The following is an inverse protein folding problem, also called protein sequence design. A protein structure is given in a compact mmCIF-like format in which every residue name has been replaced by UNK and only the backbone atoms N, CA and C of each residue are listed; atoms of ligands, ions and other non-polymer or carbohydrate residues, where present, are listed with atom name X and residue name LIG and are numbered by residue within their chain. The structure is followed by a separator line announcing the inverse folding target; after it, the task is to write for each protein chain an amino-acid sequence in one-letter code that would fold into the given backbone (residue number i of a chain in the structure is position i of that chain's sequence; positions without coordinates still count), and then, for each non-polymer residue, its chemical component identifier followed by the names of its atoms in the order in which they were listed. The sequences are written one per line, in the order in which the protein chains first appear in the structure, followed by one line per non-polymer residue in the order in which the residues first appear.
data_IF_136479599172
#
_entry.id   IF_136479599172
#
_cell.length_a   1.000
_cell.length_b   1.000
_cell.length_c   1.000
_cell.angle_alpha   90.00
_cell.angle_beta   90.00
_cell.angle_gamma   90.00
#
_symmetry.space_group_name_H-M   'P 1'
#
loop_
_entity.id
_entity.type
_entity.pdbx_description
1 polymer ?
#
# COMPACT_ATOMS: atom_id res chain seq x y z
N UNK A 1 12.50 -15.48 -1.86
CA UNK A 1 13.94 -16.08 -1.40
C UNK A 1 14.67 -14.86 -1.11
N UNK A 2 14.29 -13.71 -1.53
CA UNK A 2 15.61 -12.49 -1.53
C UNK A 2 15.08 -12.04 0.12
N UNK A 3 14.49 -11.95 0.40
CA UNK A 3 14.02 -11.56 1.99
C UNK A 3 13.90 -12.93 2.93
N UNK A 4 13.87 -14.11 2.55
CA UNK A 4 13.87 -15.18 3.19
C UNK A 4 14.24 -16.39 2.32
N UNK A 5 15.64 -17.14 2.92
CA UNK A 5 15.72 -18.10 1.54
C UNK A 5 14.70 -19.63 1.60
N UNK A 6 13.72 -19.71 2.52
CA UNK A 6 12.69 -20.64 2.24
C UNK A 6 11.71 -20.25 1.99
N UNK A 7 11.81 -18.98 1.48
CA UNK A 7 10.35 -18.58 0.47
C UNK A 7 11.09 -19.15 -0.50
N UNK A 8 10.50 -20.12 -1.22
CA UNK A 8 11.26 -20.91 -2.44
C UNK A 8 9.81 -21.74 -2.68
N UNK A 9 8.46 -21.54 -3.93
CA UNK A 9 7.67 -21.67 -4.19
C UNK A 9 8.07 -22.53 -5.50
N UNK A 10 7.32 -24.08 -5.95
CA UNK A 10 7.62 -24.49 -7.02
C UNK A 10 6.55 -23.98 -8.08
N UNK A 11 6.58 -24.02 -9.58
CA UNK A 11 6.08 -23.58 -10.62
C UNK A 11 4.93 -24.70 -10.45
N UNK A 12 5.15 -26.40 -10.22
CA UNK A 12 4.70 -27.45 -9.99
C UNK A 12 3.40 -26.65 -8.83
N UNK A 13 3.69 -26.51 -7.83
CA UNK A 13 2.47 -26.41 -6.72
C UNK A 13 1.49 -25.15 -7.38
N UNK A 14 2.16 -24.06 -7.86
CA UNK A 14 1.38 -22.66 -8.43
C UNK A 14 0.08 -23.48 -9.53
N UNK A 15 0.81 -24.71 -10.59
CA UNK A 15 0.05 -24.92 -11.54
C UNK A 15 -1.37 -25.92 -11.11
N UNK A 16 -0.91 -26.60 -9.98
CA UNK A 16 -2.08 -27.40 -9.08
C UNK A 16 -2.99 -26.69 -8.48
N UNK A 17 -2.41 -25.54 -7.86
CA UNK A 17 -3.89 -24.62 -7.77
C UNK A 17 -4.53 -23.61 -8.96
N UNK A 18 -3.68 -23.50 -10.06
CA UNK A 18 -4.80 -22.68 -11.38
C UNK A 18 -5.70 -23.82 -11.59
N UNK A 19 -5.57 -25.47 -11.39
CA UNK A 19 -6.45 -26.49 -12.10
C UNK A 19 -7.19 -26.30 -10.70
N UNK A 20 -7.05 -26.32 -9.65
CA UNK A 20 -7.64 -26.31 -8.15
C UNK A 20 -9.10 -25.03 -8.86
N UNK A 21 -8.06 -24.18 -8.88
CA UNK A 21 -9.02 -22.91 -9.42
C UNK A 21 -10.39 -22.95 -10.49
N UNK A 22 -9.91 -23.57 -11.47
CA UNK A 22 -10.76 -24.01 -13.10
C UNK A 22 -11.38 -25.21 -12.85
N UNK A 23 -11.19 -25.99 -12.14
CA UNK A 23 -12.36 -27.01 -11.48
C UNK A 23 -13.72 -26.76 -10.60
N UNK A 24 -13.01 -25.67 -9.87
CA UNK A 24 -14.51 -25.02 -9.13
C UNK A 24 -15.59 -24.75 -9.71
N UNK A 25 -16.19 -25.92 -9.33
CA UNK A 25 -17.97 -25.54 -9.68
C UNK A 25 -18.09 -24.42 -9.75
N UNK A 26 -18.32 -23.03 -10.56
CA UNK A 26 -19.19 -21.99 -10.57
C UNK A 26 -20.13 -21.67 -11.68
N UNK A 27 -21.12 -22.38 -11.16
CA UNK A 27 -22.41 -22.42 -11.91
C UNK A 27 -22.98 -20.90 -12.45
N UNK A 28 -22.51 -20.51 -13.42
CA UNK A 28 -22.63 -18.67 -13.38
C UNK A 28 -22.82 -18.91 -15.04
N UNK A 29 -23.75 -18.22 -15.52
CA UNK A 29 -24.73 -18.38 -16.88
C UNK A 29 -23.85 -17.73 -17.68
N UNK A 30 -22.89 -16.35 -17.49
CA UNK A 30 -21.89 -15.96 -18.81
C UNK A 30 -20.80 -16.23 -18.57
N UNK A 31 -20.20 -16.31 -19.58
CA UNK A 31 -18.21 -16.53 -19.62
C UNK A 31 -17.78 -15.44 -18.88
N UNK A 32 -17.77 -13.97 -18.96
CA UNK A 32 -17.47 -13.06 -18.55
C UNK A 32 -17.22 -12.80 -17.04
N UNK A 33 -18.52 -13.31 -16.14
CA UNK A 33 -18.63 -13.96 -14.39
C UNK A 33 -17.85 -15.08 -14.25
N UNK A 34 -17.99 -16.16 -15.01
CA UNK A 34 -17.04 -16.97 -14.94
C UNK A 34 -15.97 -16.98 -14.68
N UNK A 35 -14.93 -16.04 -15.52
CA UNK A 35 -13.82 -15.59 -16.05
C UNK A 35 -13.54 -14.48 -14.25
N UNK A 36 -14.63 -13.55 -13.87
CA UNK A 36 -14.04 -12.98 -12.88
C UNK A 36 -14.18 -13.51 -11.55
N UNK A 37 -14.89 -15.26 -11.52
CA UNK A 37 -14.78 -15.16 -10.50
C UNK A 37 -14.16 -16.99 -10.35
N UNK A 38 -13.48 -17.16 -11.46
CA UNK A 38 -12.43 -18.02 -11.34
C UNK A 38 -10.99 -16.96 -11.19
N UNK A 39 -10.65 -16.12 -11.80
CA UNK A 39 -9.61 -15.18 -11.10
C UNK A 39 -9.49 -14.96 -9.53
N UNK A 40 -10.77 -14.79 -9.09
CA UNK A 40 -10.86 -14.31 -7.37
C UNK A 40 -10.87 -15.31 -7.18
N UNK A 41 -11.10 -16.99 -7.34
CA UNK A 41 -10.85 -17.97 -6.46
C UNK A 41 -9.65 -18.28 -6.68
N UNK A 42 -9.07 -18.13 -7.94
CA UNK A 42 -7.07 -18.49 -7.78
C UNK A 42 -6.35 -17.28 -7.05
N UNK A 43 -7.12 -16.13 -7.05
CA UNK A 43 -6.56 -14.81 -5.96
C UNK A 43 -6.24 -15.43 -4.41
N UNK A 44 -7.39 -15.83 -4.78
CA UNK A 44 -8.17 -16.63 -3.00
C UNK A 44 -7.10 -17.78 -2.31
N UNK A 45 -6.24 -18.52 -3.36
CA UNK A 45 -5.96 -19.73 -3.37
C UNK A 45 -4.77 -19.64 -3.14
N UNK A 46 -4.28 -18.65 -3.89
CA UNK A 46 -2.87 -18.48 -4.15
C UNK A 46 -2.23 -17.51 -3.23
N UNK A 47 -3.01 -16.89 -2.38
CA UNK A 47 -2.95 -16.17 -1.17
C UNK A 47 -2.94 -16.61 0.08
N UNK A 48 -3.84 -17.38 0.31
CA UNK A 48 -4.17 -18.23 1.59
C UNK A 48 -2.81 -19.95 1.56
N UNK A 49 -2.39 -20.30 0.31
CA UNK A 49 -1.44 -20.97 0.34
C UNK A 49 0.21 -20.70 0.48
N UNK A 50 0.36 -19.12 -0.08
CA UNK A 50 1.60 -18.58 0.20
C UNK A 50 1.51 -18.41 1.81
N UNK A 51 0.16 -17.43 2.56
CA UNK A 51 0.43 -17.36 3.72
C UNK A 51 0.72 -18.26 5.13
N UNK A 52 0.25 -19.41 4.60
CA UNK A 52 0.52 -20.74 5.08
C UNK A 52 2.07 -21.19 4.98
N UNK A 53 2.65 -20.77 3.96
CA UNK A 53 4.54 -20.74 4.36
C UNK A 53 5.18 -19.92 4.80
N UNK A 54 4.35 -18.66 4.83
CA UNK A 54 4.90 -17.40 5.51
C UNK A 54 4.76 -17.41 7.05
N UNK A 55 6.30 -16.94 7.68
CA UNK A 55 6.40 -16.42 8.81
C UNK A 55 4.69 -15.56 9.23
N UNK A 56 4.10 -15.47 10.23
CA UNK A 56 3.46 -14.39 10.90
C UNK A 56 3.97 -13.16 10.48
N UNK A 57 4.96 -12.91 10.60
CA UNK A 57 5.27 -11.37 10.71
C UNK A 57 5.27 -11.11 9.20
N UNK A 58 6.07 -11.66 8.40
CA UNK A 58 6.01 -11.43 6.96
C UNK A 58 4.52 -11.57 6.12
N UNK A 59 3.75 -11.90 6.59
CA UNK A 59 2.11 -12.14 6.08
C UNK A 59 1.94 -10.98 5.21
N UNK A 60 2.18 -9.29 6.26
CA UNK A 60 1.57 -7.96 5.84
C UNK A 60 2.20 -7.48 4.93
N UNK A 61 3.85 -7.67 4.63
CA UNK A 61 4.64 -7.74 3.48
C UNK A 61 4.65 -7.93 2.47
N UNK A 62 4.07 -9.26 2.41
CA UNK A 62 3.62 -10.20 1.18
C UNK A 62 2.04 -9.89 0.51
N UNK A 63 0.98 -9.55 1.61
CA UNK A 63 -0.06 -8.86 1.30
C UNK A 63 -0.19 -7.34 0.38
N UNK A 64 0.85 -6.62 0.99
CA UNK A 64 0.64 -5.55 0.25
C UNK A 64 1.87 -5.85 -1.08
N UNK A 65 3.00 -6.10 -1.32
CA UNK A 65 3.00 -6.71 -2.16
C UNK A 65 2.19 -6.95 -3.17
N UNK A 66 1.73 -8.37 -3.04
CA UNK A 66 0.97 -8.91 -3.87
C UNK A 66 -0.35 -7.95 -4.03
N UNK A 67 -0.87 -6.79 -3.55
CA UNK A 67 -1.77 -6.35 -4.11
C UNK A 67 -1.31 -5.22 -4.91
N UNK A 68 -0.10 -4.54 -4.70
CA UNK A 68 0.96 -3.60 -5.76
C UNK A 68 1.34 -4.41 -6.85
N UNK A 69 1.33 -6.14 -7.13
CA UNK A 69 1.71 -6.58 -8.41
C UNK A 69 0.81 -7.05 -9.39
N UNK A 70 -0.93 -7.04 -8.32
CA UNK A 70 -1.94 -7.51 -8.92
C UNK A 70 -3.05 -6.11 -9.55
N UNK A 71 -2.55 -5.23 -8.46
CA UNK A 71 -3.03 -4.53 -9.15
C UNK A 71 -2.21 -2.59 -9.54
N UNK A 72 -1.43 -2.66 -10.08
CA UNK A 72 -0.50 -1.35 -10.49
C UNK A 72 -1.15 0.00 -10.38
N UNK A 73 -2.31 -0.16 -11.35
CA UNK A 73 -3.22 1.27 -11.34
C UNK A 73 -3.55 1.84 -10.07
N UNK A 74 -3.56 1.19 -9.17
CA UNK A 74 -4.05 1.84 -7.62
C UNK A 74 -2.99 2.40 -6.93
N UNK A 75 -1.84 2.72 -7.70
CA UNK A 75 -0.68 3.25 -7.12
C UNK A 75 0.05 4.53 -8.28
N UNK A 76 0.45 5.52 -8.19
CA UNK A 76 0.45 6.81 -8.97
C UNK A 76 2.01 6.73 -8.74
N UNK A 77 2.20 7.37 -9.55
CA UNK A 77 4.31 7.71 -9.90
C UNK A 77 4.41 7.81 -8.76
N UNK A 78 5.58 6.92 -8.16
CA UNK A 78 6.40 7.43 -6.87
C UNK A 78 5.63 7.22 -5.97
N UNK A 79 4.10 6.79 -5.60
CA UNK A 79 3.60 7.08 -4.76
C UNK A 79 3.88 5.58 -3.51
N UNK A 80 4.56 4.48 -4.18
CA UNK A 80 5.16 3.41 -3.72
C UNK A 80 6.70 3.65 -3.42
N UNK A 81 7.30 4.00 -4.26
CA UNK A 81 8.64 4.27 -3.67
C UNK A 81 8.98 5.17 -2.70
N UNK A 82 8.01 6.61 -2.54
CA UNK A 82 7.49 7.48 -1.48
C UNK A 82 7.31 6.42 -0.03
N UNK A 83 6.41 5.52 0.08
CA UNK A 83 5.53 4.78 0.87
C UNK A 83 6.67 4.08 1.79
N UNK A 84 7.98 3.39 0.66
CA UNK A 84 8.62 2.18 0.78
C UNK A 84 9.98 2.51 1.58
N UNK A 85 10.31 3.82 1.26
CA UNK A 85 11.54 4.97 1.74
C UNK A 85 12.46 4.95 0.65
N UNK A 86 12.65 4.28 -1.01
CA UNK A 86 13.85 4.20 -1.87
C UNK A 86 14.41 5.49 -2.34
N UNK A 87 13.24 6.28 -2.61
CA UNK A 87 13.12 7.82 -3.33
C UNK A 87 13.50 8.94 -2.32
N UNK A 88 13.59 8.68 -0.75
CA UNK A 88 13.88 9.70 0.35
C UNK A 88 15.34 10.41 0.56
N UNK A 89 16.18 9.23 0.52
CA UNK A 89 17.40 9.42 1.33
C UNK A 89 18.16 10.71 0.27
N UNK A 90 18.37 10.74 -0.70
CA UNK A 90 18.40 12.00 -1.69
C UNK A 90 18.27 13.02 -1.91
N UNK A 91 16.80 13.11 -1.77
CA UNK A 91 15.95 14.52 -2.25
C UNK A 91 16.39 15.37 -1.58
N UNK A 92 16.54 15.16 0.02
CA UNK A 92 16.62 15.91 1.60
C UNK A 92 17.61 16.44 2.19
N UNK A 93 18.56 15.56 2.16
CA UNK A 93 20.32 15.97 2.05
C UNK A 93 20.89 17.25 1.73
N UNK A 94 20.39 17.78 0.89
CA UNK A 94 20.44 18.97 -0.07
C UNK A 94 20.01 20.17 0.08
N UNK A 95 18.89 20.54 1.27
CA UNK A 95 18.84 22.36 1.85
C UNK A 95 18.75 21.91 2.75
N UNK A 96 19.63 23.07 2.92
CA UNK A 96 20.15 23.88 4.03
C UNK A 96 19.00 24.18 5.15
N UNK A 97 18.99 24.10 6.38
CA UNK A 97 18.21 25.30 6.99
C UNK A 97 16.46 24.20 7.42
N UNK A 98 16.72 23.35 8.71
CA UNK A 98 15.26 22.73 9.40
C UNK A 98 14.36 23.61 9.53
N UNK A 99 14.51 25.11 9.57
CA UNK A 99 13.89 25.96 9.79
C UNK A 99 12.72 26.54 8.86
N UNK A 100 13.49 26.60 7.18
CA UNK A 100 12.66 26.58 6.37
C UNK A 100 11.72 26.00 5.74
N UNK A 101 11.38 24.17 6.70
CA UNK A 101 10.81 23.27 6.30
C UNK A 101 9.56 23.37 6.84
N UNK A 102 10.03 23.75 8.70
CA UNK A 102 9.14 23.94 9.80
C UNK A 102 8.06 25.45 9.30
N UNK A 103 8.02 26.57 8.74
CA UNK A 103 7.39 27.17 8.59
C UNK A 103 6.59 27.00 7.11
N UNK A 104 6.83 25.97 6.94
CA UNK A 104 5.66 25.15 5.46
C UNK A 104 4.78 24.51 6.10
N UNK A 105 4.93 23.71 7.28
CA UNK A 105 4.21 22.62 7.53
C UNK A 105 2.81 23.33 8.88
N UNK A 106 1.79 23.07 8.59
CA UNK A 106 0.50 23.72 9.02
C UNK A 106 0.90 23.33 10.75
N UNK A 107 0.59 24.02 11.72
CA UNK A 107 0.91 24.39 13.02
C UNK A 107 0.50 22.70 13.95
N UNK A 108 -0.92 22.51 13.33
CA UNK A 108 -1.36 20.86 14.25
C UNK A 108 -0.63 20.12 13.63
N UNK A 109 0.20 19.59 12.82
CA UNK A 109 1.10 18.89 12.99
C UNK A 109 2.34 18.28 14.04
N UNK A 110 2.74 17.59 14.04
CA UNK A 110 3.62 17.42 15.70
C UNK A 110 5.30 17.40 14.73
N UNK A 111 5.94 18.02 15.50
CA UNK A 111 7.23 18.68 15.07
C UNK A 111 8.00 17.20 14.53
N UNK A 112 7.93 16.37 15.30
CA UNK A 112 8.40 14.56 15.09
C UNK A 112 7.58 14.27 13.78
N UNK A 113 6.88 14.46 12.68
CA UNK A 113 6.26 14.60 12.02
C UNK A 113 6.48 15.39 10.71
N UNK A 114 7.26 16.66 11.16
CA UNK A 114 7.72 17.36 10.54
C UNK A 114 8.45 16.98 9.19
N UNK A 115 9.58 15.89 9.66
CA UNK A 115 10.62 15.85 8.38
C UNK A 115 9.63 14.27 7.60
N UNK A 116 8.74 13.70 7.57
CA UNK A 116 8.05 12.80 6.93
C UNK A 116 6.68 13.65 6.24
N UNK A 117 6.38 15.07 6.62
CA UNK A 117 5.51 15.43 5.47
C UNK A 117 5.87 16.35 4.66
N UNK A 118 7.17 16.93 4.96
CA UNK A 118 8.22 17.62 4.10
C UNK A 118 8.76 17.05 2.81
N UNK A 119 8.87 15.66 3.36
CA UNK A 119 9.28 14.15 2.41
C UNK A 119 7.76 14.24 1.29
N UNK A 120 6.45 13.96 2.05
CA UNK A 120 5.51 13.84 1.23
C UNK A 120 5.19 15.16 0.37
N UNK A 121 5.46 16.28 0.72
CA UNK A 121 5.00 17.48 0.04
C UNK A 121 6.31 17.26 -1.66
N UNK A 122 7.42 16.90 -0.88
CA UNK A 122 8.36 17.22 -2.27
C UNK A 122 7.65 15.69 -3.32
N UNK A 123 7.85 14.56 -2.45
CA UNK A 123 7.79 13.51 -3.82
C UNK A 123 6.27 13.35 -4.38
N UNK A 124 5.22 13.96 -3.40
CA UNK A 124 3.64 13.79 -3.66
C UNK A 124 3.01 15.15 -4.20
N UNK A 125 3.77 15.95 -4.33
CA UNK A 125 2.84 17.31 -4.21
C UNK A 125 1.16 17.79 -4.35
N UNK A 126 0.81 17.30 -5.71
CA UNK A 126 -0.45 16.83 -5.88
C UNK A 126 -1.04 16.18 -4.84
N UNK A 127 -0.79 15.62 -4.59
CA UNK A 127 -1.86 14.58 -3.14
C UNK A 127 -1.63 15.37 -2.27
N UNK A 128 -0.83 15.92 -1.78
CA UNK A 128 -0.58 16.88 -0.28
C UNK A 128 -1.70 18.44 -0.90
N UNK A 129 -1.62 18.75 -2.16
CA UNK A 129 -2.43 19.91 -2.33
C UNK A 129 -4.17 19.43 -2.75
N UNK A 130 -4.37 18.22 -3.00
CA UNK A 130 -5.69 17.69 -3.14
C UNK A 130 -6.39 17.31 -1.64
N UNK A 131 -5.57 17.41 -0.53
CA UNK A 131 -5.33 16.62 0.44
C UNK A 131 -5.92 17.93 1.47
N UNK A 132 -5.14 19.35 0.80
CA UNK A 132 -5.65 20.23 2.10
C UNK A 132 -5.39 20.72 3.40
N UNK A 133 -3.52 20.02 3.54
CA UNK A 133 -3.32 19.42 4.56
C UNK A 133 -3.32 21.25 5.77
N UNK A 134 -3.75 22.20 5.08
CA UNK A 134 -3.67 23.50 6.00
C UNK A 134 -4.80 23.71 6.53
N UNK A 135 -5.68 22.98 6.12
CA UNK A 135 -7.23 23.21 6.83
C UNK A 135 -7.21 22.07 8.10
N UNK A 136 -6.60 22.78 9.19
CA UNK A 136 -6.37 21.92 10.47
C UNK A 136 -7.75 21.40 11.26
N UNK A 137 -8.93 22.45 11.00
CA UNK A 137 -10.46 21.91 11.04
C UNK A 137 -10.70 20.22 11.10
N UNK A 138 -10.49 20.47 9.37
CA UNK A 138 -10.62 19.48 8.32
C UNK A 138 -9.92 17.71 9.15
N UNK A 139 -8.88 17.86 9.97
CA UNK A 139 -7.80 17.24 10.08
C UNK A 139 -7.72 17.00 11.52
N UNK A 140 -8.24 17.72 12.40
CA UNK A 140 -8.30 17.62 13.82
C UNK A 140 -9.15 16.20 14.57
N UNK A 141 -10.45 16.23 13.68
CA UNK A 141 -11.30 15.10 14.30
C UNK A 141 -10.22 13.16 13.72
N UNK A 142 -9.90 13.49 13.25
CA UNK A 142 -9.11 12.28 12.19
C UNK A 142 -7.54 12.24 13.71
N UNK A 143 -7.15 13.39 13.83
CA UNK A 143 -5.83 13.00 14.52
C UNK A 143 -5.92 12.36 15.85
N UNK A 144 -7.25 13.27 16.22
CA UNK A 144 -7.40 12.87 17.79
C UNK A 144 -8.32 11.37 18.38
N UNK A 145 -8.83 11.25 17.00
CA UNK A 145 -8.96 9.89 17.20
C UNK A 145 -8.34 8.51 17.48
N UNK A 146 -8.78 7.30 18.05
CA UNK A 146 -8.51 6.32 18.37
C UNK A 146 -9.00 5.16 16.98
N UNK A 147 -9.67 5.63 16.33
CA UNK A 147 -10.07 4.58 14.92
C UNK A 147 -9.97 5.62 13.78
N UNK A 148 -9.07 6.21 13.70
CA UNK A 148 -8.83 7.61 12.59
C UNK A 148 -8.61 6.37 11.48
N UNK A 149 -8.62 5.76 10.89
CA UNK A 149 -8.68 4.83 9.72
C UNK A 149 -10.18 4.91 9.56
N UNK A 150 -11.34 4.97 10.15
CA UNK A 150 -12.77 4.60 9.31
C UNK A 150 -13.07 6.29 9.84
N UNK A 151 -12.44 7.24 10.34
CA UNK A 151 -13.11 8.70 10.26
C UNK A 151 -11.67 9.70 9.10
N UNK A 152 -11.70 9.39 8.30
CA UNK A 152 -11.48 9.90 7.20
C UNK A 152 -11.96 11.10 7.07
N UNK A 153 -11.40 12.17 6.43
CA UNK A 153 -12.05 13.70 6.00
C UNK A 153 -12.47 13.50 4.96
N UNK A 154 -13.94 13.70 4.93
CA UNK A 154 -14.59 14.40 3.28
C UNK A 154 -13.98 14.86 2.44
N UNK A 155 -12.88 14.92 1.97
CA UNK A 155 -11.59 16.08 0.92
C UNK A 155 -13.06 15.83 -0.25
#
# INVERSE_FOLDING_TARGET
SKINNMYRFSLASFLRLFQRALQSELDLGNTEERIKSLISSLKHLVYEYVCRCLFKADQLMFALHFVKGMHPELFQNNEWDTFTGVIIGDMLRKSDSTKSIRDQIPPWIEQERSWAVATLKISLPTLCQTVCFQDAALWQPFSRSSVCEQEFPSI
#
